data_IF_989191072543
#
_entry.id   IF_989191072543
#
_cell.length_a   1.000
_cell.length_b   1.000
_cell.length_c   1.000
_cell.angle_alpha   90.00
_cell.angle_beta   90.00
_cell.angle_gamma   90.00
#
_symmetry.space_group_name_H-M   'P 1'
#
loop_
_entity.id
_entity.type
_entity.pdbx_description
1 polymer ?
#
# COMPACT_ATOMS: atom_id res chain seq x y z
N UNK A 1 -19.48 -8.97 -6.61
CA UNK A 1 -19.06 -10.37 -6.66
C UNK A 1 -20.07 -11.74 -7.09
N UNK A 2 -21.31 -11.27 -5.75
CA UNK A 2 -22.27 -12.36 -6.15
C UNK A 2 -23.50 -12.42 -7.36
N UNK A 3 -23.92 -10.72 -7.93
CA UNK A 3 -24.24 -10.71 -8.88
C UNK A 3 -24.30 -11.23 -9.98
N UNK A 4 -22.57 -11.32 -10.39
CA UNK A 4 -21.95 -11.99 -11.70
C UNK A 4 -21.12 -13.33 -11.69
N UNK A 5 -21.81 -13.68 -10.44
CA UNK A 5 -21.08 -15.15 -9.84
C UNK A 5 -19.69 -14.98 -10.64
N UNK A 6 -19.01 -13.74 -10.13
CA UNK A 6 -17.22 -13.90 -9.97
C UNK A 6 -16.80 -15.47 -10.14
N UNK A 7 -16.21 -16.22 -10.62
CA UNK A 7 -14.77 -17.63 -9.86
C UNK A 7 -13.87 -17.43 -9.81
N UNK A 8 -13.47 -16.15 -10.35
CA UNK A 8 -11.83 -16.08 -10.31
C UNK A 8 -11.90 -14.88 -10.06
N UNK A 9 -10.94 -13.92 -9.20
CA UNK A 9 -10.32 -12.81 -8.44
C UNK A 9 -9.06 -12.93 -8.54
N UNK A 10 -8.68 -11.40 -8.76
CA UNK A 10 -7.16 -11.05 -8.45
C UNK A 10 -7.16 -9.86 -7.68
N UNK A 11 -6.32 -9.62 -6.40
CA UNK A 11 -6.25 -8.54 -5.60
C UNK A 11 -5.16 -8.49 -5.19
N UNK A 12 -4.34 -7.60 -4.82
CA UNK A 12 -3.17 -7.39 -3.61
C UNK A 12 -3.24 -7.72 -2.54
N UNK A 13 -2.61 -8.66 -1.31
CA UNK A 13 -3.09 -8.92 -0.79
C UNK A 13 -4.41 -8.36 0.50
N UNK A 14 -3.69 -6.94 0.29
CA UNK A 14 -4.89 -5.89 1.94
C UNK A 14 -5.73 -6.01 1.66
N UNK A 15 -6.58 -5.81 -0.04
CA UNK A 15 -7.82 -5.69 -0.41
C UNK A 15 -8.06 -7.38 -0.39
N UNK A 16 -7.07 -8.72 -0.32
CA UNK A 16 -8.19 -10.02 -0.44
C UNK A 16 -8.11 -10.11 1.44
N UNK A 17 -7.45 -9.46 2.17
CA UNK A 17 -7.29 -9.69 3.42
C UNK A 17 -9.18 -9.05 4.20
N UNK A 18 -9.48 -7.95 3.43
CA UNK A 18 -10.39 -6.78 4.23
C UNK A 18 -11.77 -8.00 3.20
N UNK A 19 -11.49 -8.24 2.10
CA UNK A 19 -12.63 -8.83 1.76
C UNK A 19 -12.89 -10.12 2.93
N UNK A 20 -12.07 -10.70 3.02
CA UNK A 20 -12.01 -11.96 4.02
C UNK A 20 -12.45 -11.22 5.35
N UNK A 21 -12.08 -9.93 5.59
CA UNK A 21 -12.45 -9.99 6.90
C UNK A 21 -14.11 -9.21 6.89
N UNK A 22 -14.34 -8.59 5.82
CA UNK A 22 -16.07 -8.68 5.92
C UNK A 22 -17.00 -9.74 5.64
N UNK A 23 -16.37 -10.58 4.75
CA UNK A 23 -17.29 -11.88 4.58
C UNK A 23 -17.21 -12.61 6.27
N UNK A 24 -16.72 -12.35 6.64
CA UNK A 24 -16.19 -12.98 8.06
C UNK A 24 -17.25 -12.59 8.91
N UNK A 25 -17.11 -11.18 9.05
CA UNK A 25 -17.91 -10.28 9.81
C UNK A 25 -19.79 -10.81 9.16
N UNK A 26 -20.04 -11.02 7.99
CA UNK A 26 -21.36 -10.79 7.37
C UNK A 26 -21.81 -12.33 7.05
N UNK A 27 -20.79 -13.07 7.20
CA UNK A 27 -20.85 -14.82 7.38
C UNK A 27 -21.80 -15.24 5.97
N UNK A 28 -21.66 -14.12 4.93
CA UNK A 28 -21.77 -14.44 3.58
C UNK A 28 -20.44 -14.52 2.50
N UNK A 29 -19.84 -15.09 2.53
CA UNK A 29 -18.44 -15.17 1.06
C UNK A 29 -18.84 -15.45 -0.01
N UNK A 30 -18.34 -14.80 -1.24
CA UNK A 30 -18.92 -14.96 -2.28
C UNK A 30 -18.41 -16.25 -2.98
N UNK A 31 -19.16 -16.90 -3.88
CA UNK A 31 -18.67 -17.86 -4.29
C UNK A 31 -17.77 -17.81 -5.44
N UNK A 32 -16.87 -17.68 -4.60
CA UNK A 32 -15.18 -17.18 -6.21
C UNK A 32 -14.59 -18.39 -5.75
N UNK A 33 -13.76 -19.76 -6.89
CA UNK A 33 -13.16 -20.59 -6.70
C UNK A 33 -11.78 -20.30 -6.65
N UNK A 34 -11.60 -19.60 -7.16
CA UNK A 34 -9.71 -19.30 -7.71
C UNK A 34 -9.61 -17.33 -6.84
N UNK A 35 -8.88 -17.44 -6.05
CA UNK A 35 -7.98 -15.98 -5.79
C UNK A 35 -6.91 -16.23 -5.81
N UNK A 36 -6.15 -15.40 -6.74
CA UNK A 36 -4.65 -14.95 -6.73
C UNK A 36 -4.81 -13.54 -6.15
N UNK A 37 -3.59 -13.61 -5.82
CA UNK A 37 -2.79 -12.38 -4.97
C UNK A 37 -1.28 -12.28 -5.27
N UNK A 38 -0.88 -11.10 -5.05
CA UNK A 38 0.64 -10.75 -5.33
C UNK A 38 0.83 -9.37 -5.44
N UNK A 39 1.72 -8.98 -5.20
CA UNK A 39 2.15 -7.53 -5.02
C UNK A 39 2.84 -7.20 -3.53
N UNK A 40 2.35 -7.96 -2.49
CA UNK A 40 3.01 -7.87 -1.03
C UNK A 40 3.09 -9.40 -0.56
N UNK A 41 3.85 -9.69 0.47
CA UNK A 41 4.21 -10.46 1.44
C UNK A 41 2.87 -10.69 2.04
N UNK A 42 2.66 -11.89 2.42
CA UNK A 42 1.21 -12.14 3.09
C UNK A 42 1.61 -13.21 4.26
N UNK A 43 1.28 -12.40 5.45
CA UNK A 43 1.69 -13.46 6.13
C UNK A 43 0.38 -14.25 6.66
N UNK A 44 1.24 -14.93 7.71
CA UNK A 44 -0.13 -16.91 7.77
C UNK A 44 -1.11 -16.19 8.68
N UNK A 45 -1.14 -15.41 8.98
CA UNK A 45 -2.64 -14.95 9.53
C UNK A 45 -3.90 -14.40 8.92
N UNK A 46 -3.10 -13.51 7.49
CA UNK A 46 -4.00 -13.51 6.57
C UNK A 46 -4.33 -14.38 6.00
N UNK A 47 -3.62 -15.50 5.41
CA UNK A 47 -3.24 -16.49 4.64
C UNK A 47 -4.62 -17.27 5.39
N UNK A 48 -4.42 -17.43 6.43
CA UNK A 48 -5.58 -18.58 7.35
C UNK A 48 -6.86 -17.87 7.22
N UNK A 49 -7.31 -16.54 7.97
CA UNK A 49 -7.94 -15.71 7.37
C UNK A 49 -8.79 -16.25 6.17
N UNK A 50 -8.30 -15.55 5.09
CA UNK A 50 -8.57 -16.24 3.65
C UNK A 50 -9.29 -17.63 3.63
N UNK A 51 -8.30 -18.48 3.82
CA UNK A 51 -9.05 -20.00 3.56
C UNK A 51 -10.14 -20.03 4.53
N UNK A 52 -10.78 -19.57 5.59
CA UNK A 52 -11.45 -19.69 6.69
C UNK A 52 -12.64 -19.05 6.24
N UNK A 53 -12.28 -17.65 5.59
CA UNK A 53 -13.70 -16.60 5.30
C UNK A 53 -14.31 -16.75 4.35
N UNK A 54 -13.37 -16.93 3.10
CA UNK A 54 -13.76 -16.83 1.52
C UNK A 54 -13.65 -18.34 1.22
N UNK A 55 -13.50 -19.18 1.75
CA UNK A 55 -13.63 -21.01 1.58
C UNK A 55 -13.35 -21.29 0.06
N UNK A 56 -12.10 -20.81 -0.77
CA UNK A 56 -12.01 -20.84 -2.17
C UNK A 56 -11.81 -22.42 -2.08
N UNK A 57 -11.51 -23.02 -3.69
CA UNK A 57 -10.59 -23.77 -4.07
C UNK A 57 -9.46 -23.88 -3.71
N UNK A 58 -8.88 -23.17 -4.76
CA UNK A 58 -7.47 -22.22 -4.92
C UNK A 58 -6.98 -21.42 -4.27
N UNK A 59 -6.07 -21.06 -3.28
CA UNK A 59 -5.21 -19.55 -3.39
C UNK A 59 -4.12 -19.84 -4.40
N UNK A 60 -3.68 -18.86 -5.26
CA UNK A 60 -2.78 -18.24 -6.01
C UNK A 60 -1.48 -16.91 -5.36
N UNK A 61 -0.58 -17.34 -5.13
CA UNK A 61 0.44 -16.10 -4.84
C UNK A 61 1.36 -15.83 -5.98
N UNK A 62 0.89 -15.22 -6.85
CA UNK A 62 2.12 -14.57 -7.87
C UNK A 62 2.56 -13.61 -7.34
N UNK A 63 4.27 -14.00 -7.81
CA UNK A 63 5.11 -12.96 -7.72
C UNK A 63 5.39 -12.53 -8.78
N UNK A 64 6.06 -11.44 -9.09
CA UNK A 64 7.02 -10.78 -9.40
C UNK A 64 7.06 -9.86 -10.02
N UNK A 65 8.70 -8.84 -10.40
CA UNK A 65 8.47 -7.60 -10.39
C UNK A 65 8.05 -7.22 -11.62
N UNK A 66 7.67 -5.60 -12.38
CA UNK A 66 7.24 -5.06 -13.68
C UNK A 66 7.80 -5.98 -14.92
N UNK A 67 9.91 -5.68 -14.63
CA UNK A 67 10.54 -6.07 -15.57
C UNK A 67 10.60 -7.36 -15.51
N UNK A 68 9.79 -8.43 -15.50
CA UNK A 68 9.72 -9.69 -15.46
C UNK A 68 8.65 -10.58 -16.31
N UNK A 69 7.71 -9.35 -16.63
CA UNK A 69 6.34 -9.28 -17.25
C UNK A 69 5.02 -9.71 -16.29
N UNK A 70 4.68 -9.17 -15.37
CA UNK A 70 3.69 -9.53 -14.28
C UNK A 70 3.92 -10.44 -12.90
N UNK A 71 3.82 -11.97 -13.43
CA UNK A 71 4.17 -12.82 -12.38
C UNK A 71 4.99 -14.20 -13.11
N UNK A 72 6.42 -13.80 -13.23
CA UNK A 72 7.49 -15.45 -13.90
C UNK A 72 7.25 -16.47 -12.74
N UNK A 73 7.03 -16.06 -11.03
CA UNK A 73 6.74 -17.67 -10.08
C UNK A 73 5.32 -16.84 -9.67
N UNK A 74 4.96 -18.66 -9.49
CA UNK A 74 3.41 -18.82 -8.89
C UNK A 74 3.56 -19.59 -7.92
N UNK A 75 2.70 -19.63 -6.77
CA UNK A 75 2.41 -20.67 -5.42
C UNK A 75 0.67 -21.13 -5.89
N UNK A 76 1.21 -22.10 -6.06
CA UNK A 76 -0.50 -22.94 -5.59
C UNK A 76 -0.94 -23.54 -4.59
N UNK A 77 -1.58 -23.43 -3.75
CA UNK A 77 -1.79 -23.45 -2.42
C UNK A 77 -3.65 -24.32 -2.53
N UNK A 78 -3.73 -25.18 -1.91
CA UNK A 78 -4.88 -25.85 -1.55
C UNK A 78 -5.16 -26.07 0.28
N UNK A 79 -6.74 -25.99 0.16
CA UNK A 79 -6.92 -26.23 1.64
C UNK A 79 -6.27 -27.22 2.38
N UNK A 80 -5.86 -26.56 3.17
CA UNK A 80 -4.42 -27.33 4.54
C UNK A 80 -3.01 -27.40 4.42
N UNK A 81 -3.10 -26.67 2.74
CA UNK A 81 -1.31 -26.42 2.88
C UNK A 81 -1.05 -25.31 3.49
N UNK A 82 -0.01 -25.52 4.26
CA UNK A 82 0.87 -24.52 5.26
C UNK A 82 1.31 -23.56 4.84
N UNK A 83 1.49 -22.14 5.09
CA UNK A 83 2.33 -21.18 5.10
C UNK A 83 3.66 -21.24 4.98
N UNK A 84 4.24 -22.36 5.58
CA UNK A 84 5.33 -23.27 5.12
C UNK A 84 6.71 -22.45 5.13
N UNK A 85 6.66 -21.10 5.51
CA UNK A 85 7.59 -19.70 6.01
C UNK A 85 7.23 -18.88 6.54
N UNK A 86 7.49 -18.03 7.02
CA UNK A 86 7.46 -16.35 7.42
C UNK A 86 6.09 -15.37 6.93
N UNK A 87 6.44 -16.17 5.32
CA UNK A 87 5.37 -15.53 4.05
C UNK A 87 4.88 -16.46 3.20
N UNK A 88 3.69 -16.57 3.07
CA UNK A 88 3.27 -17.41 1.53
C UNK A 88 4.50 -17.26 0.60
N UNK A 89 4.15 -18.65 0.64
CA UNK A 89 5.74 -18.88 -1.15
C UNK A 89 5.47 -18.22 -1.90
N UNK A 90 6.53 -17.70 -2.83
CA UNK A 90 6.39 -16.89 -4.35
C UNK A 90 5.94 -17.92 -5.35
N UNK A 91 6.95 -19.22 -5.06
CA UNK A 91 6.09 -20.65 -5.92
C UNK A 91 7.50 -20.76 -6.88
N UNK A 92 6.95 -21.74 -8.12
CA UNK A 92 7.83 -21.90 -8.83
C UNK A 92 7.79 -21.04 -9.93
N UNK A 93 8.69 -21.17 -10.97
CA UNK A 93 8.78 -20.61 -12.35
C UNK A 93 7.92 -21.15 -13.30
N UNK A 94 7.19 -20.15 -13.87
CA UNK A 94 6.33 -20.31 -14.82
C UNK A 94 7.08 -20.79 -16.39
N UNK A 95 6.83 -21.36 -17.01
CA UNK A 95 6.80 -21.46 -18.08
C UNK A 95 8.26 -21.75 -19.07
N UNK A 96 9.08 -20.57 -19.96
CA UNK A 96 10.05 -20.95 -20.31
C UNK A 96 11.03 -19.82 -19.67
N UNK A 97 10.76 -19.48 -18.08
CA UNK A 97 11.51 -18.94 -17.33
C UNK A 97 12.71 -19.45 -16.58
N UNK A 98 13.62 -18.16 -16.58
CA UNK A 98 14.99 -19.08 -15.94
C UNK A 98 15.34 -18.37 -14.69
N UNK A 99 15.20 -19.23 -13.30
CA UNK A 99 15.41 -17.68 -12.03
C UNK A 99 16.77 -18.48 -10.89
N UNK A 100 17.28 -17.82 -10.25
CA UNK A 100 18.41 -17.88 -9.67
C UNK A 100 18.49 -17.43 -8.63
N UNK A 101 18.94 -18.09 -7.18
CA UNK A 101 19.18 -17.44 -6.11
C UNK A 101 20.75 -17.04 -5.92
N UNK A 102 20.90 -15.88 -5.68
CA UNK A 102 22.57 -15.82 -5.89
C UNK A 102 22.76 -14.85 -5.21
N UNK A 103 24.48 -15.16 -4.88
CA UNK A 103 25.42 -14.50 -3.62
C UNK A 103 25.44 -13.24 -4.78
N UNK A 104 26.57 -12.53 -3.51
CA UNK A 104 26.88 -10.93 -4.16
C UNK A 104 27.90 -11.54 -5.00
N UNK A 105 28.82 -12.31 -5.45
CA UNK A 105 30.00 -12.74 -6.63
C UNK A 105 28.95 -13.75 -7.26
N UNK A 106 27.58 -13.41 -7.54
CA UNK A 106 27.11 -14.20 -8.82
C UNK A 106 26.81 -15.66 -8.96
N UNK A 107 27.55 -16.20 -7.69
CA UNK A 107 27.41 -17.91 -7.48
C UNK A 107 26.20 -18.20 -6.85
N UNK A 108 25.72 -19.54 -7.28
CA UNK A 108 24.14 -20.22 -6.91
C UNK A 108 24.36 -20.50 -5.63
N UNK A 109 23.43 -20.33 -4.58
CA UNK A 109 23.10 -20.34 -3.08
C UNK A 109 22.79 -21.68 -3.19
N UNK A 110 23.10 -22.67 -2.35
CA UNK A 110 22.65 -24.15 -1.93
C UNK A 110 21.10 -23.93 -1.65
N UNK A 111 20.61 -24.58 -1.71
CA UNK A 111 18.98 -25.41 -0.87
C UNK A 111 19.07 -24.74 0.60
N UNK A 112 17.90 -23.78 0.66
CA UNK A 112 18.01 -23.37 1.98
C UNK A 112 19.21 -21.91 2.38
N UNK A 113 19.22 -21.79 1.83
CA UNK A 113 20.62 -20.85 2.07
C UNK A 113 19.74 -19.15 1.24
N UNK A 114 19.70 -18.51 2.31
CA UNK A 114 18.96 -16.75 1.48
C UNK A 114 20.36 -16.40 0.92
N UNK A 115 19.49 -15.55 -0.52
CA UNK A 115 20.28 -15.20 -1.39
C UNK A 115 19.83 -13.82 -2.36
N UNK A 116 20.05 -13.39 -3.18
CA UNK A 116 18.97 -12.23 -3.64
C UNK A 116 18.60 -13.09 -5.80
N UNK A 117 17.43 -12.96 -5.60
CA UNK A 117 16.73 -13.71 -7.15
C UNK A 117 16.92 -12.62 -8.14
N UNK A 118 17.60 -13.59 -9.02
CA UNK A 118 17.94 -13.26 -10.29
C UNK A 118 16.88 -13.77 -11.59
N UNK A 119 15.90 -12.95 -12.65
CA UNK A 119 15.00 -13.71 -13.48
C UNK A 119 15.41 -13.86 -15.02
N UNK A 120 15.80 -14.74 -15.31
CA UNK A 120 15.88 -14.78 -17.16
C UNK A 120 14.93 -15.42 -17.94
N UNK A 121 15.44 -15.69 -19.26
CA UNK A 121 14.91 -16.27 -19.76
C UNK A 121 13.31 -15.46 -20.63
N UNK A 122 12.21 -16.00 -21.06
CA UNK A 122 11.29 -15.34 -21.96
C UNK A 122 10.46 -14.22 -20.47
N UNK A 123 9.87 -13.28 -20.85
CA UNK A 123 9.47 -12.64 -20.18
C UNK A 123 10.40 -11.31 -19.86
N UNK A 124 11.66 -11.51 -19.66
CA UNK A 124 12.41 -10.54 -19.44
C UNK A 124 12.21 -9.04 -20.31
N UNK A 125 11.90 -7.77 -19.47
CA UNK A 125 12.12 -6.59 -20.60
C UNK A 125 12.92 -6.61 -20.95
N UNK A 126 13.01 -5.51 -21.87
CA UNK A 126 13.48 -5.06 -23.05
C UNK A 126 14.77 -4.07 -22.31
N UNK A 127 14.42 -3.41 -20.91
CA UNK A 127 15.20 -2.50 -20.03
C UNK A 127 13.92 -1.38 -20.03
N UNK A 128 14.76 -0.04 -19.19
CA UNK A 128 13.81 0.97 -18.91
C UNK A 128 14.23 2.38 -19.64
N UNK A 129 13.09 2.61 -20.22
CA UNK A 129 12.80 3.81 -21.31
C UNK A 129 13.81 4.85 -20.96
N UNK A 130 15.02 5.00 -22.10
CA UNK A 130 15.85 6.41 -21.73
C UNK A 130 16.81 6.18 -20.87
N UNK A 131 16.91 4.74 -19.94
CA UNK A 131 17.37 5.16 -18.64
C UNK A 131 18.64 3.60 -19.29
N UNK A 132 19.64 4.07 -20.32
CA UNK A 132 20.45 2.90 -20.26
C UNK A 132 21.40 2.00 -19.55
N UNK A 133 21.79 3.37 -18.60
CA UNK A 133 22.72 3.41 -17.67
C UNK A 133 22.16 2.07 -16.09
N UNK A 134 21.17 2.44 -15.53
CA UNK A 134 19.55 1.76 -14.84
C UNK A 134 19.81 0.55 -15.52
N UNK A 135 19.57 0.51 -16.75
CA UNK A 135 19.10 -0.82 -17.62
C UNK A 135 20.35 -1.64 -17.56
N UNK A 136 21.52 -1.47 -18.04
CA UNK A 136 22.68 -2.29 -17.37
C UNK A 136 23.48 -2.63 -16.20
N UNK A 137 22.84 -2.13 -15.27
CA UNK A 137 22.77 -2.29 -13.92
C UNK A 137 21.99 -3.46 -13.37
N UNK A 138 20.11 -3.24 -13.89
CA UNK A 138 19.48 -3.87 -13.38
C UNK A 138 19.54 -5.47 -14.51
N UNK A 139 19.70 -5.58 -15.61
CA UNK A 139 19.79 -6.02 -16.50
C UNK A 139 21.09 -6.83 -16.52
N UNK A 140 21.55 -7.55 -16.18
CA UNK A 140 23.06 -8.44 -16.50
C UNK A 140 23.48 -9.22 -17.27
N UNK A 141 24.14 -9.59 -17.54
CA UNK A 141 24.59 -11.20 -18.27
C UNK A 141 24.27 -12.34 -17.40
N UNK A 142 23.92 -13.42 -18.18
CA UNK A 142 22.61 -14.48 -17.23
C UNK A 142 24.49 -15.65 -17.19
N UNK A 143 24.75 -15.95 -15.99
CA UNK A 143 26.14 -16.52 -16.27
C UNK A 143 25.71 -18.39 -16.24
N UNK A 144 24.50 -18.26 -15.93
CA UNK A 144 24.28 -19.37 -16.90
C UNK A 144 23.34 -20.13 -17.88
N UNK A 145 23.16 -18.90 -18.60
CA UNK A 145 21.86 -18.65 -19.58
C UNK A 145 22.91 -19.59 -21.30
N UNK A 146 22.59 -19.12 -21.95
CA UNK A 146 22.77 -19.00 -23.48
C UNK A 146 23.55 -17.65 -23.93
N UNK A 147 24.58 -17.67 -24.38
CA UNK A 147 25.33 -16.44 -24.83
C UNK A 147 24.54 -15.39 -25.00
N UNK A 148 25.04 -14.35 -24.76
CA UNK A 148 23.93 -13.18 -25.02
C UNK A 148 22.39 -12.96 -23.85
N UNK A 149 22.06 -13.89 -23.58
CA UNK A 149 21.51 -13.67 -22.38
C UNK A 149 21.78 -13.18 -21.12
N UNK A 150 20.12 -12.55 -20.75
CA UNK A 150 20.68 -11.40 -19.42
C UNK A 150 19.02 -12.29 -18.78
N UNK A 151 20.25 -11.67 -17.42
CA UNK A 151 19.00 -11.78 -15.75
C UNK A 151 18.79 -10.10 -15.35
N UNK A 152 17.24 -10.18 -15.39
CA UNK A 152 17.10 -8.97 -13.91
C UNK A 152 17.77 -9.37 -12.65
N UNK A 153 17.94 -8.13 -12.32
CA UNK A 153 18.12 -8.19 -10.68
C UNK A 153 17.24 -7.88 -10.00
N UNK A 154 16.45 -8.67 -9.08
CA UNK A 154 15.34 -8.01 -8.51
C UNK A 154 15.42 -7.25 -7.28
N UNK A 155 16.77 -7.29 -6.34
CA UNK A 155 16.55 -6.66 -5.11
C UNK A 155 15.97 -7.59 -4.48
N UNK A 156 15.31 -8.51 -4.14
CA UNK A 156 14.87 -9.63 -3.72
C UNK A 156 15.24 -10.32 -2.54
N UNK A 157 15.65 -10.14 -1.20
CA UNK A 157 16.03 -11.87 -0.81
C UNK A 157 15.07 -12.99 -0.24
N UNK A 158 15.83 -14.33 -1.14
CA UNK A 158 15.12 -15.32 -1.49
C UNK A 158 15.39 -16.27 -1.05
N UNK A 159 14.70 -17.80 -0.58
CA UNK A 159 15.78 -18.95 -0.35
C UNK A 159 14.66 -20.03 -0.89
N UNK A 160 15.89 -20.65 -2.13
CA UNK A 160 15.08 -21.78 -2.80
C UNK A 160 14.79 -22.84 -1.70
N UNK A 161 14.02 -23.90 -2.03
CA UNK A 161 13.62 -24.88 -1.03
C UNK A 161 14.10 -26.19 -2.36
N UNK A 162 13.93 -27.60 -1.71
CA UNK A 162 14.39 -28.41 -2.36
C UNK A 162 12.98 -29.27 -3.30
N UNK A 163 12.03 -28.41 -3.43
CA UNK A 163 10.81 -28.96 -4.09
C UNK A 163 10.60 -27.81 -4.84
N UNK A 164 11.69 -27.44 -5.18
CA UNK A 164 11.82 -26.14 -6.00
C UNK A 164 10.60 -24.98 -5.89
N UNK A 165 10.28 -24.78 -4.46
CA UNK A 165 9.60 -23.34 -4.81
C UNK A 165 10.00 -22.31 -3.74
N UNK A 166 10.17 -21.36 -4.04
CA UNK A 166 11.27 -20.38 -3.56
C UNK A 166 10.42 -18.97 -2.11
N UNK A 167 10.97 -18.93 -1.41
CA UNK A 167 10.66 -18.30 0.02
C UNK A 167 10.75 -17.15 -0.14
N UNK A 168 9.98 -15.89 -0.24
CA UNK A 168 10.25 -14.84 -0.44
C UNK A 168 10.73 -14.03 1.64
N UNK A 169 12.25 -13.58 1.70
CA UNK A 169 12.63 -13.03 2.69
C UNK A 169 12.46 -11.57 3.18
N UNK A 170 12.33 -10.59 1.86
CA UNK A 170 12.60 -9.58 2.15
C UNK A 170 13.41 -9.04 1.04
N UNK A 171 13.64 -7.47 1.29
CA UNK A 171 14.42 -6.81 -0.01
C UNK A 171 15.53 -6.72 0.78
N UNK A 172 16.96 -6.52 -0.36
CA UNK A 172 18.29 -6.30 0.07
C UNK A 172 18.38 -4.55 -0.12
N UNK A 173 17.77 -4.06 -0.81
CA UNK A 173 17.50 -2.71 -0.85
C UNK A 173 16.49 -1.68 -0.30
N UNK A 174 16.60 -0.49 -0.19
CA UNK A 174 15.64 0.20 0.62
C UNK A 174 14.01 0.54 -0.14
N UNK A 175 13.72 -0.23 -1.25
CA UNK A 175 12.75 -0.54 -1.78
C UNK A 175 12.10 -0.80 -1.07
N UNK A 176 10.61 -0.22 -0.85
CA UNK A 176 9.61 -0.69 -0.14
C UNK A 176 8.26 -0.97 -0.70
N UNK A 177 7.26 -2.17 -0.10
CA UNK A 177 5.85 -2.21 -0.98
C UNK A 177 5.11 -1.61 0.13
N UNK A 178 3.94 -0.94 0.41
CA UNK A 178 3.09 -0.47 0.83
C UNK A 178 1.74 -0.54 -0.01
N UNK A 179 0.82 -1.29 0.36
CA UNK A 179 -0.54 -1.59 0.09
C UNK A 179 -0.68 -2.02 -1.69
N UNK A 180 0.48 -2.33 -1.41
CA UNK A 180 0.68 -2.97 -3.35
C UNK A 180 1.46 -2.42 -4.25
N UNK A 181 1.59 -1.20 -3.59
CA UNK A 181 2.47 -0.37 -4.21
C UNK A 181 3.92 -0.27 -3.89
N UNK A 182 4.88 -0.60 -5.26
CA UNK A 182 6.23 -0.48 -5.47
C UNK A 182 6.45 0.93 -5.05
N UNK A 183 7.39 1.22 -4.17
CA UNK A 183 7.65 2.45 -3.86
C UNK A 183 9.25 2.63 -3.57
N UNK A 184 9.86 3.57 -4.40
CA UNK A 184 11.52 3.76 -4.30
C UNK A 184 11.32 4.97 -3.40
N UNK A 185 12.03 4.79 -2.14
CA UNK A 185 12.11 5.76 -1.33
C UNK A 185 13.19 7.09 -1.77
N UNK A 186 14.04 6.55 -2.30
CA UNK A 186 14.83 8.23 -2.87
C UNK A 186 14.54 8.45 -3.67
N UNK A 187 13.61 8.32 -5.13
CA UNK A 187 12.37 9.29 -5.41
C UNK A 187 11.73 10.24 -4.60
N UNK A 188 10.95 10.04 -3.18
CA UNK A 188 10.86 11.46 -2.66
C UNK A 188 11.90 11.95 -2.20
N UNK A 189 12.91 11.43 -1.43
CA UNK A 189 13.99 12.10 -1.13
C UNK A 189 14.78 12.63 -2.55
N UNK A 190 14.87 12.52 -3.38
CA UNK A 190 14.80 13.32 -4.57
C UNK A 190 13.93 14.60 -4.90
N UNK A 191 12.63 14.59 -4.43
CA UNK A 191 11.56 15.50 -4.63
C UNK A 191 11.78 16.34 -3.46
N UNK A 192 12.17 15.95 -2.19
CA UNK A 192 12.38 16.42 -1.45
C UNK A 192 13.73 17.64 -1.13
N UNK A 193 14.55 16.82 -1.50
CA UNK A 193 15.93 18.01 -1.78
C UNK A 193 16.00 18.88 -2.76
N UNK A 194 14.89 18.88 -4.06
CA UNK A 194 14.62 19.88 -5.07
C UNK A 194 14.08 21.43 -4.10
N UNK A 195 13.71 21.57 -3.12
CA UNK A 195 13.36 22.21 -2.21
C UNK A 195 14.62 22.97 -1.52
N UNK A 196 14.30 24.55 -1.83
CA UNK A 196 15.61 24.88 -1.36
C UNK A 196 15.30 25.16 0.31
N UNK A 197 14.19 24.79 0.94
CA UNK A 197 14.36 25.02 2.37
C UNK A 197 14.35 23.59 3.09
N UNK A 198 15.06 22.62 2.09
CA UNK A 198 15.27 21.47 2.67
C UNK A 198 16.89 21.13 2.76
N UNK A 199 17.66 21.06 3.52
CA UNK A 199 18.76 20.59 4.25
C UNK A 199 19.21 19.34 3.58
N UNK A 200 18.49 18.49 4.72
CA UNK A 200 18.83 17.02 4.46
C UNK A 200 17.76 16.48 4.59
N UNK A 201 17.23 14.88 4.15
CA UNK A 201 16.29 14.30 4.28
C UNK A 201 16.48 12.54 4.06
N UNK A 202 15.89 12.15 5.03
CA UNK A 202 15.32 10.59 4.29
C UNK A 202 14.30 10.29 5.04
N UNK A 203 13.50 9.29 3.74
CA UNK A 203 12.51 8.64 3.75
C UNK A 203 12.55 7.25 4.50
N UNK A 204 11.53 6.90 5.46
CA UNK A 204 11.60 5.66 5.48
C UNK A 204 9.96 5.00 5.67
N UNK A 205 10.08 3.85 5.68
CA UNK A 205 8.88 2.73 5.88
C UNK A 205 8.74 2.56 7.31
N UNK A 206 7.82 2.60 7.84
CA UNK A 206 7.74 2.48 9.69
C UNK A 206 6.50 1.89 9.44
N UNK A 207 6.15 0.79 10.89
CA UNK A 207 4.79 0.43 10.92
C UNK A 207 3.58 1.73 11.79
N UNK A 208 2.50 1.53 11.16
CA UNK A 208 2.06 2.54 11.65
C UNK A 208 0.55 1.87 12.79
N UNK A 209 -0.25 2.15 13.20
CA UNK A 209 -1.80 1.79 13.42
C UNK A 209 -2.37 0.43 12.76
N UNK A 210 -2.37 1.49 11.33
CA UNK A 210 -2.99 0.86 9.78
C UNK A 210 -1.77 0.42 8.74
N UNK A 211 -0.88 -0.17 9.07
CA UNK A 211 0.12 -0.47 8.76
C UNK A 211 1.14 0.18 8.40
N UNK A 212 2.02 -0.26 7.09
CA UNK A 212 3.05 0.63 6.93
C UNK A 212 2.96 1.91 6.02
N UNK A 213 3.72 2.61 6.48
CA UNK A 213 3.19 4.09 6.58
C UNK A 213 4.66 5.16 6.18
N UNK A 214 4.88 6.15 5.19
CA UNK A 214 6.03 6.51 4.80
C UNK A 214 6.16 7.69 5.94
N UNK A 215 7.56 8.05 6.35
CA UNK A 215 8.10 8.71 7.37
C UNK A 215 9.48 9.83 6.80
N UNK A 216 8.52 11.01 6.45
CA UNK A 216 9.84 12.17 5.94
C UNK A 216 10.90 12.51 7.63
N UNK A 217 12.14 12.16 7.64
CA UNK A 217 13.00 13.01 8.37
C UNK A 217 13.30 14.02 7.62
N UNK A 218 13.03 15.01 8.13
CA UNK A 218 14.21 16.56 7.24
C UNK A 218 14.36 17.11 8.21
N UNK A 219 15.92 17.74 8.25
CA UNK A 219 16.49 18.85 8.24
C UNK A 219 16.22 20.25 7.67
N UNK A 220 15.87 21.18 8.19
CA UNK A 220 15.48 22.03 7.73
C UNK A 220 17.03 22.74 7.32
N UNK A 221 17.03 23.60 5.97
CA UNK A 221 18.02 24.45 5.51
C UNK A 221 18.49 26.09 5.88
N UNK A 222 17.22 26.07 7.08
CA UNK A 222 17.01 27.55 7.75
C UNK A 222 17.00 27.40 9.08
N UNK A 223 17.04 27.78 10.07
CA UNK A 223 16.37 27.79 11.51
C UNK A 223 15.55 28.54 11.45
N UNK A 224 14.32 27.42 12.14
CA UNK A 224 12.99 27.88 12.52
C UNK A 224 12.11 27.92 11.75
N UNK A 225 11.81 27.52 10.83
CA UNK A 225 10.75 27.69 10.43
C UNK A 225 9.18 27.37 11.24
N UNK A 226 7.91 27.67 11.15
CA UNK A 226 7.15 27.60 11.64
C UNK A 226 6.39 25.64 10.85
N UNK A 227 6.65 24.77 11.72
CA UNK A 227 6.81 22.92 11.59
C UNK A 227 5.38 23.54 10.78
N UNK A 228 4.51 23.89 10.77
CA UNK A 228 3.31 23.48 10.33
C UNK A 228 2.97 24.09 8.90
N UNK A 229 3.68 25.32 8.74
CA UNK A 229 3.46 25.68 6.94
C UNK A 229 4.06 25.07 6.79
N UNK A 230 5.79 24.54 7.28
CA UNK A 230 6.93 23.88 6.13
C UNK A 230 6.58 22.46 6.04
N UNK A 231 5.50 22.11 7.01
CA UNK A 231 4.82 20.22 6.57
C UNK A 231 4.16 20.67 5.17
N UNK A 232 3.27 21.42 5.32
CA UNK A 232 1.94 22.35 4.74
C UNK A 232 2.84 22.22 2.91
N UNK A 233 4.12 23.55 2.79
CA UNK A 233 4.29 23.19 1.96
C UNK A 233 5.34 22.25 1.00
N UNK A 234 6.00 21.26 2.08
CA UNK A 234 6.72 19.91 1.91
C UNK A 234 5.61 19.12 0.89
N UNK A 235 4.70 19.22 1.34
CA UNK A 235 3.33 17.82 1.14
C UNK A 235 2.85 18.50 0.07
N UNK A 236 2.66 19.80 0.01
CA UNK A 236 1.67 20.39 -1.66
C UNK A 236 2.74 20.17 -2.76
N UNK A 237 3.97 20.89 -2.73
CA UNK A 237 5.47 20.64 -3.25
C UNK A 237 5.32 18.89 -3.66
N UNK A 238 5.17 17.98 -3.00
CA UNK A 238 5.32 16.39 -3.07
C UNK A 238 4.09 16.12 -4.33
N UNK A 239 2.80 16.66 -3.81
CA UNK A 239 1.58 16.24 -4.36
C UNK A 239 1.42 16.81 -5.80
N UNK A 240 2.59 18.00 -6.23
CA UNK A 240 2.44 18.29 -7.62
C UNK A 240 3.38 17.42 -8.73
N UNK A 241 4.01 16.43 -8.09
CA UNK A 241 4.85 15.76 -9.42
C UNK A 241 4.61 14.10 -8.52
N UNK A 242 4.32 13.61 -7.63
CA UNK A 242 3.96 12.37 -7.05
C UNK A 242 3.13 12.02 -6.89
N UNK A 243 2.27 10.42 -6.83
CA UNK A 243 0.74 10.05 -6.79
C UNK A 243 1.30 10.28 -5.23
N UNK A 244 -0.46 10.44 -4.73
CA UNK A 244 -0.95 10.35 -3.39
C UNK A 244 -0.34 9.28 -2.09
N UNK A 245 -0.21 7.97 -3.01
CA UNK A 245 0.62 7.01 -2.19
C UNK A 245 2.17 6.73 -1.84
N UNK A 246 2.70 7.76 -2.52
CA UNK A 246 3.95 8.45 -2.59
C UNK A 246 4.57 9.58 -1.45
N UNK A 247 3.23 10.20 -1.07
CA UNK A 247 3.17 11.51 -0.53
C UNK A 247 3.73 11.35 1.33
N UNK A 248 4.90 11.25 1.75
CA UNK A 248 5.04 11.23 3.42
C UNK A 248 3.53 11.65 4.21
N UNK A 249 2.76 10.48 5.48
CA UNK A 249 2.44 10.58 6.18
C UNK A 249 2.59 11.75 7.07
N UNK A 250 3.37 11.16 7.32
CA UNK A 250 4.68 12.16 8.72
C UNK A 250 5.83 12.74 7.72
N UNK A 251 6.21 13.96 8.72
CA UNK A 251 7.71 14.60 8.71
C UNK A 251 8.05 14.83 10.19
N UNK A 252 9.13 14.54 10.40
CA UNK A 252 9.93 14.71 11.32
C UNK A 252 10.76 15.58 10.90
N UNK A 253 10.78 16.48 11.88
CA UNK A 253 11.71 17.79 11.52
C UNK A 253 13.00 17.92 12.54
N UNK A 254 14.16 17.81 12.27
CA UNK A 254 15.45 16.94 13.24
C UNK A 254 16.23 17.93 12.75
N UNK A 255 17.17 19.07 14.15
CA UNK A 255 17.84 19.81 14.30
C UNK A 255 19.43 19.07 13.43
N UNK A 256 19.64 17.57 13.27
CA UNK A 256 20.60 17.08 12.37
C UNK A 256 20.25 15.51 12.23
N UNK A 257 20.43 15.07 11.23
CA UNK A 257 20.36 13.58 11.04
C UNK A 257 21.43 12.73 11.98
N UNK A 258 20.53 11.76 12.63
CA UNK A 258 21.76 10.89 13.29
C UNK A 258 22.58 9.77 12.79
N UNK A 259 23.49 9.87 12.72
CA UNK A 259 24.68 9.79 12.05
C UNK A 259 24.92 8.27 13.04
N UNK A 260 25.93 6.95 12.19
CA UNK A 260 27.08 6.08 13.50
C UNK A 260 28.19 6.41 13.29
N UNK A 261 29.30 5.71 14.41
CA UNK A 261 30.15 6.38 14.41
C UNK A 261 31.12 6.13 13.38
N UNK A 262 30.86 5.87 12.44
CA UNK A 262 31.50 5.59 11.24
C UNK A 262 31.32 6.90 9.75
N UNK A 263 30.09 7.89 10.61
CA UNK A 263 29.79 8.76 9.65
C UNK A 263 28.62 8.71 8.87
N UNK A 264 28.29 7.36 8.77
CA UNK A 264 26.95 6.56 7.67
C UNK A 264 25.55 7.14 8.74
N UNK A 265 24.64 7.61 7.68
CA UNK A 265 22.89 7.39 8.67
C UNK A 265 22.85 6.29 9.45
N UNK A 266 22.46 7.05 10.12
CA UNK A 266 21.87 5.54 11.46
C UNK A 266 20.14 5.27 11.49
N UNK A 267 19.67 4.54 10.70
CA UNK A 267 18.63 4.67 10.34
C UNK A 267 17.45 4.18 11.55
N UNK A 268 18.22 3.34 12.60
CA UNK A 268 17.66 2.84 14.01
C UNK A 268 17.75 3.85 15.10
N UNK A 269 18.49 4.84 14.85
CA UNK A 269 18.23 6.00 15.76
C UNK A 269 17.25 6.91 15.28
N UNK A 270 16.56 6.92 14.23
CA UNK A 270 15.40 7.90 14.35
C UNK A 270 14.75 7.63 14.66
N UNK A 271 14.09 8.86 15.28
CA UNK A 271 12.85 9.44 16.38
C UNK A 271 11.62 8.56 15.86
N UNK A 272 10.54 7.81 16.74
CA UNK A 272 9.72 7.55 16.32
C UNK A 272 8.51 8.30 16.16
N UNK A 273 7.75 8.78 14.91
CA UNK A 273 6.48 9.67 14.78
C UNK A 273 5.73 9.42 16.53
N UNK A 274 5.49 10.75 17.55
CA UNK A 274 4.74 10.50 18.65
C UNK A 274 3.30 10.57 18.03
N UNK A 275 2.69 9.42 17.98
CA UNK A 275 1.20 9.66 17.89
C UNK A 275 0.16 10.68 18.48
N UNK A 276 1.04 10.93 19.96
CA UNK A 276 -0.07 11.75 20.93
C UNK A 276 0.35 13.52 20.55
N UNK A 277 1.27 13.78 19.73
CA UNK A 277 1.33 15.25 18.68
C UNK A 277 0.70 15.37 17.88
N UNK A 278 0.11 14.24 17.28
CA UNK A 278 -1.14 14.26 16.11
C UNK A 278 -2.54 15.02 16.78
N UNK A 279 -2.38 14.93 18.10
CA UNK A 279 -3.83 15.29 19.00
C UNK A 279 -4.20 17.03 19.18
N UNK A 280 -3.03 17.57 19.03
CA UNK A 280 -2.20 19.16 20.06
C UNK A 280 -3.55 20.36 20.11
N UNK A 281 -4.25 19.63 19.05
CA UNK A 281 -5.13 20.87 18.44
C UNK A 281 -6.78 19.62 18.43
N UNK A 282 -6.99 19.17 19.54
CA UNK A 282 -8.31 18.40 19.61
C UNK A 282 -9.30 19.43 19.48
N UNK A 283 -10.21 19.30 18.72
CA UNK A 283 -11.30 20.25 18.38
C UNK A 283 -12.79 19.27 18.21
N UNK A 284 -13.31 19.57 19.50
CA UNK A 284 -14.66 18.36 19.63
C UNK A 284 -15.71 18.20 18.31
N UNK A 285 -16.22 17.70 18.19
CA UNK A 285 -17.54 17.61 17.47
C UNK A 285 -18.65 17.74 17.92
N UNK A 286 -19.17 18.66 17.41
CA UNK A 286 -20.43 19.41 18.23
C UNK A 286 -21.92 19.49 17.82
N UNK A 287 -22.11 19.15 16.40
CA UNK A 287 -23.12 18.67 15.98
C UNK A 287 -23.24 16.83 15.66
N UNK A 288 -24.70 16.91 15.81
CA UNK A 288 -25.41 15.09 15.45
C UNK A 288 -23.94 14.43 14.68
N UNK A 289 -24.72 15.07 13.70
CA UNK A 289 -23.42 14.60 12.32
C UNK A 289 -21.71 14.41 12.02
N UNK A 290 -21.58 15.49 13.05
CA UNK A 290 -20.58 15.41 12.95
C UNK A 290 -19.72 14.35 14.50
N UNK A 291 -20.41 14.13 15.17
CA UNK A 291 -20.36 13.02 16.54
C UNK A 291 -20.47 11.69 15.69
N UNK A 292 -21.23 11.25 14.92
CA UNK A 292 -21.97 10.03 14.15
C UNK A 292 -20.29 9.74 13.21
N UNK A 293 -19.83 10.36 12.60
CA UNK A 293 -19.17 10.82 11.29
C UNK A 293 -18.08 10.43 12.35
N UNK A 294 -17.57 11.10 13.34
CA UNK A 294 -16.10 10.98 13.99
C UNK A 294 -16.26 9.74 14.74
N UNK A 295 -17.24 9.02 15.03
CA UNK A 295 -17.46 7.73 15.79
C UNK A 295 -17.20 7.13 14.60
N UNK A 296 -17.78 6.92 13.21
CA UNK A 296 -17.24 6.12 12.62
C UNK A 296 -15.38 6.13 12.00
N UNK A 297 -15.26 7.46 11.58
CA UNK A 297 -13.66 7.24 11.56
C UNK A 297 -12.79 7.25 12.57
N UNK A 298 -13.06 6.96 14.10
CA UNK A 298 -12.37 6.64 15.68
C UNK A 298 -12.58 5.17 15.16
N UNK A 299 -13.49 4.42 15.01
CA UNK A 299 -13.81 3.25 15.17
C UNK A 299 -12.76 2.54 13.74
N UNK A 300 -12.65 2.84 12.52
CA UNK A 300 -11.84 2.33 11.45
C UNK A 300 -10.46 2.82 11.50
N UNK A 301 -10.28 4.06 12.11
CA UNK A 301 -8.61 4.35 12.16
C UNK A 301 -8.16 3.90 13.29
N UNK A 302 -9.12 3.08 13.83
CA UNK A 302 -8.68 2.32 15.41
C UNK A 302 -8.18 3.75 16.22
N UNK A 303 -8.41 4.91 16.22
CA UNK A 303 -8.57 6.09 17.46
C UNK A 303 -9.61 6.23 18.65
N UNK A 304 -8.71 6.56 19.72
CA UNK A 304 -9.41 6.84 20.76
C UNK A 304 -10.86 7.80 20.37
N UNK A 305 -10.33 8.75 19.91
CA UNK A 305 -11.06 10.03 19.30
C UNK A 305 -11.09 10.83 17.86
N UNK A 306 -11.48 11.25 17.61
CA UNK A 306 -10.84 11.96 16.17
C UNK A 306 -11.71 13.70 16.24
N UNK A 307 -10.64 14.62 16.08
CA UNK A 307 -11.48 15.93 16.42
C UNK A 307 -11.67 16.29 14.82
N UNK A 308 -12.51 17.83 15.01
CA UNK A 308 -12.60 18.42 13.94
C UNK A 308 -11.72 18.61 12.29
N UNK A 309 -10.63 19.01 13.53
CA UNK A 309 -9.03 19.49 12.68
C UNK A 309 -8.81 18.66 12.05
N UNK A 310 -8.68 17.53 12.64
CA UNK A 310 -7.72 16.06 12.63
C UNK A 310 -8.27 15.81 10.92
N UNK A 311 -6.86 15.72 10.25
CA UNK A 311 -6.34 15.66 8.59
C UNK A 311 -6.14 14.16 8.16
N UNK A 312 -7.51 13.34 8.01
CA UNK A 312 -7.76 11.75 7.89
C UNK A 312 -6.35 11.19 7.51
N UNK A 313 -5.29 11.93 6.58
CA UNK A 313 -3.94 11.27 6.27
C UNK A 313 -3.31 10.97 7.22
N UNK A 314 -3.40 12.40 7.70
CA UNK A 314 -2.40 12.30 9.07
C UNK A 314 -2.32 11.52 10.16
N UNK A 315 -3.63 11.47 10.34
CA UNK A 315 -4.17 10.53 11.34
C UNK A 315 -4.30 8.84 11.05
N UNK A 316 -3.69 8.35 9.45
CA UNK A 316 -3.10 7.19 9.32
C UNK A 316 -4.27 6.79 8.86
N UNK A 317 -4.84 7.85 7.82
CA UNK A 317 -6.23 6.75 7.10
C UNK A 317 -4.98 6.70 5.36
N UNK A 318 -5.75 6.25 4.68
CA UNK A 318 -5.80 5.72 3.45
C UNK A 318 -6.84 5.19 2.82
N UNK A 319 -6.70 5.07 1.34
CA UNK A 319 -7.41 4.88 0.22
C UNK A 319 -8.28 3.65 0.71
N UNK A 320 -7.84 2.80 1.05
CA UNK A 320 -8.79 1.50 1.82
C UNK A 320 -9.52 1.76 2.98
N UNK A 321 -8.94 2.63 4.25
CA UNK A 321 -9.64 2.71 5.22
C UNK A 321 -10.99 3.91 4.14
N UNK A 322 -10.98 4.84 3.73
CA UNK A 322 -11.80 5.84 3.28
C UNK A 322 -12.77 4.86 2.59
N UNK A 323 -12.45 3.79 1.50
CA UNK A 323 -13.25 3.12 0.87
C UNK A 323 -14.31 2.43 2.47
N UNK A 324 -13.97 2.16 3.34
CA UNK A 324 -14.97 1.62 4.33
C UNK A 324 -15.32 2.56 4.96
N UNK A 325 -14.92 3.69 5.62
CA UNK A 325 -15.51 5.07 5.72
C UNK A 325 -16.93 5.48 4.95
N UNK A 326 -16.54 5.65 3.44
CA UNK A 326 -17.70 5.65 3.00
C UNK A 326 -18.50 4.95 2.98
N UNK A 327 -18.48 3.73 2.50
CA UNK A 327 -19.24 2.43 2.83
C UNK A 327 -20.12 2.08 4.39
N UNK A 328 -19.20 2.76 5.42
CA UNK A 328 -20.32 2.93 6.39
C UNK A 328 -20.69 3.99 7.04
N UNK A 329 -20.55 5.11 6.39
CA UNK A 329 -21.91 6.46 6.15
C UNK A 329 -22.85 6.10 5.49
N UNK A 330 -22.58 5.70 4.74
CA UNK A 330 -23.59 5.15 3.92
C UNK A 330 -24.41 3.82 4.40
N UNK A 331 -24.21 3.08 5.35
CA UNK A 331 -24.59 1.99 5.79
C UNK A 331 -25.38 2.65 6.90
N UNK A 332 -24.64 3.55 8.08
CA UNK A 332 -25.43 4.17 9.02
C UNK A 332 -26.34 5.04 8.95
N UNK A 333 -25.77 6.23 7.53
CA UNK A 333 -26.33 7.28 7.95
C UNK A 333 -26.86 7.55 6.70
N UNK A 334 -26.92 6.95 5.64
CA UNK A 334 -28.19 6.58 4.56
C UNK A 334 -27.38 8.06 3.29
N UNK A 335 -25.95 8.24 3.93
CA UNK A 335 -25.61 9.83 2.86
C UNK A 335 -24.35 8.77 2.17
N UNK A 336 -24.57 9.13 0.70
CA UNK A 336 -23.94 8.12 -0.59
C UNK A 336 -22.80 9.25 -0.66
N UNK A 337 -21.60 9.38 0.44
CA UNK A 337 -20.31 10.88 0.12
C UNK A 337 -19.66 10.10 -0.96
N UNK A 338 -18.98 10.51 -2.17
CA UNK A 338 -18.35 10.03 -3.04
C UNK A 338 -17.00 9.44 -2.55
N UNK A 339 -16.07 8.91 -2.89
CA UNK A 339 -14.88 8.31 -2.31
C UNK A 339 -14.02 9.86 -2.77
N UNK A 340 -14.09 10.25 -3.28
CA UNK A 340 -13.41 11.40 -3.87
C UNK A 340 -13.04 12.83 -3.04
N UNK A 341 -14.41 12.64 -1.97
CA UNK A 341 -14.65 13.64 -1.26
C UNK A 341 -13.43 13.22 0.05
N UNK A 342 -13.31 12.25 0.19
CA UNK A 342 -12.36 11.99 1.57
C UNK A 342 -10.94 12.37 1.44
N UNK A 343 -10.49 12.13 -0.22
CA UNK A 343 -9.29 12.78 -0.22
C UNK A 343 -9.19 14.31 -0.93
N UNK A 344 -10.54 14.90 -1.22
CA UNK A 344 -10.51 16.51 -0.65
C UNK A 344 -10.58 17.12 0.07
N UNK A 345 -11.68 16.31 1.03
CA UNK A 345 -11.62 17.35 2.28
C UNK A 345 -10.51 17.00 3.06
N UNK A 346 -9.75 16.92 3.41
CA UNK A 346 -8.69 16.04 3.79
C UNK A 346 -8.94 15.96 5.24
N UNK A 347 -9.57 16.96 6.18
CA UNK A 347 -10.15 16.89 7.55
C UNK A 347 -11.86 16.50 7.82
N UNK A 348 -11.71 16.16 8.57
CA UNK A 348 -13.39 15.71 9.57
C UNK A 348 -14.33 16.86 9.02
N UNK A 349 -14.32 17.72 9.42
CA UNK A 349 -14.87 19.12 9.28
C UNK A 349 -15.24 19.61 8.16
N UNK A 350 -14.53 19.27 6.95
CA UNK A 350 -14.53 19.45 5.57
C UNK A 350 -15.11 18.13 5.39
N UNK A 351 -15.24 17.02 5.50
CA UNK A 351 -15.70 15.80 4.99
C UNK A 351 -17.40 15.94 5.69
N UNK A 352 -17.51 16.28 6.51
CA UNK A 352 -19.05 16.49 7.30
C UNK A 352 -19.90 17.43 6.61
N UNK A 353 -19.10 18.40 6.16
CA UNK A 353 -19.66 19.53 5.29
C UNK A 353 -20.29 18.72 3.89
N UNK A 354 -19.25 18.57 2.97
CA UNK A 354 -19.22 17.70 2.05
C UNK A 354 -20.85 16.54 2.70
N UNK A 355 -20.59 15.79 3.43
CA UNK A 355 -21.44 14.53 3.62
C UNK A 355 -22.55 15.59 3.58
N UNK A 356 -23.03 16.70 4.16
CA UNK A 356 -24.30 17.11 4.41
C UNK A 356 -25.09 17.69 3.36
N UNK A 357 -24.01 18.18 2.05
CA UNK A 357 -24.65 18.32 1.07
C UNK A 357 -25.20 17.05 0.15
N UNK A 358 -24.63 16.58 0.58
CA UNK A 358 -25.56 14.44 -0.28
C UNK A 358 -26.70 14.40 0.67
N UNK A 359 -26.88 14.30 2.03
CA UNK A 359 -27.87 14.46 2.75
C UNK A 359 -29.33 15.11 2.20
N UNK A 360 -28.69 17.03 1.37
CA UNK A 360 -29.78 17.69 1.09
C UNK A 360 -30.55 17.00 -0.32
N UNK A 361 -29.44 16.44 -1.29
CA UNK A 361 -29.90 16.44 -2.07
C UNK A 361 -30.94 14.65 -2.40
N UNK A 362 -31.27 14.17 -1.98
CA UNK A 362 -31.66 13.15 -1.62
C UNK A 362 -33.39 13.40 -1.38
N UNK A 363 -33.60 14.37 -1.27
CA UNK A 363 -35.06 14.85 -0.46
C UNK A 363 -35.26 15.98 -2.09
N UNK A 364 -34.80 16.79 -2.74
CA UNK A 364 -35.00 17.46 -3.74
C UNK A 364 -35.13 16.19 -5.15
N UNK A 365 -34.53 15.32 -5.27
CA UNK A 365 -34.19 14.99 -6.55
C UNK A 365 -35.38 13.67 -6.87
N UNK A 366 -35.86 13.22 -5.25
CA UNK A 366 -36.86 12.25 -5.61
C UNK A 366 -38.20 12.96 -5.74
N UNK A 367 -38.34 14.51 -5.26
CA UNK A 367 -39.93 14.58 -5.54
C UNK A 367 -39.96 15.08 -7.41
N UNK A 368 -38.93 15.53 -7.70
CA UNK A 368 -39.17 15.89 -9.14
C UNK A 368 -38.73 14.65 -10.05
N UNK A 369 -38.07 13.73 -9.74
CA UNK A 369 -38.09 12.50 -10.24
C UNK A 369 -39.75 11.81 -9.88
N UNK A 370 -40.59 12.18 -9.36
CA UNK A 370 -41.97 11.67 -8.70
C UNK A 370 -42.62 12.71 -9.60
N UNK A 371 -42.62 14.02 -9.95
CA UNK A 371 -43.29 14.35 -10.75
C UNK A 371 -43.07 14.39 -12.13
N UNK A 372 -42.00 14.30 -12.48
CA UNK A 372 -41.70 13.93 -13.81
C UNK A 372 -42.47 12.65 -13.93
N UNK A 373 -42.30 11.62 -13.14
CA UNK A 373 -42.95 10.06 -13.73
C UNK A 373 -44.57 10.10 -13.46
N UNK A 374 -44.83 10.95 -12.93
CA UNK A 374 -46.23 11.43 -12.66
C UNK A 374 -46.71 12.21 -14.22
N UNK A 375 -46.29 12.91 -14.57
CA UNK A 375 -46.50 13.47 -15.89
C UNK A 375 -46.42 12.81 -17.17
N UNK A 376 -45.32 11.67 -16.98
CA UNK A 376 -45.31 10.66 -17.83
C UNK A 376 -46.08 9.63 -17.87
N UNK A 377 -47.28 9.39 -16.83
CA UNK A 377 -48.54 8.06 -16.61
C UNK A 377 -49.37 9.11 -17.29
N UNK A 378 -49.64 10.26 -17.39
CA UNK A 378 -50.81 11.56 -17.58
C UNK A 378 -50.92 11.49 -19.29
N UNK A 379 -49.89 10.93 -20.00
CA UNK A 379 -49.96 10.85 -21.41
C UNK A 379 -50.02 9.52 -21.93
#
# INVERSE_FOLDING_TARGET
>A
MHRHNVTMAVFPPVYLQQLAEHAERDGNPPNVRVYCFGGDAVAQASYDLAWRALKPTYLFNGYGPTETVVTPLLWKARRGDPCGAVYAPIGTLLGNRSGYVLDSQLNLQPIGVAGELYLGGEGVARGYLERPALTAERFVPDPFGKPGSRVYRSGDLTRGRADGVVDYLGRVDHQVKIRGFRIELGEIEARLREQDSVGETVVVAQEGPNGKQLVAYVVPATEQPNETEFRDSLRRALKTRLPDYMVPTHFMFLAQMPLTPNGKLDRKGLPEPDASLMQQHYVAPQTELEQQIAAIWAEILHLPRVGLDDNFFEVGGHSLLAIQITSRVQAELGLEVPLVEVFQTETLRAYVQAAATFRAGSAEDFDDLRDFLSELEAI
#
